data_IF_670634027034
#
_entry.id   IF_670634027034
#
_cell.length_a   1.000
_cell.length_b   1.000
_cell.length_c   1.000
_cell.angle_alpha   90.00
_cell.angle_beta   90.00
_cell.angle_gamma   90.00
#
_symmetry.space_group_name_H-M   'P 1'
#
loop_
_entity.id
_entity.type
_entity.pdbx_description
1 polymer ?
#
# COMPACT_ATOMS: atom_id res chain seq x y z
N UNK A 1 -17.05 75.66 25.59
CA UNK A 1 -17.79 74.88 25.09
C UNK A 1 -17.72 73.14 25.84
N UNK A 2 -18.79 73.18 26.35
CA UNK A 2 -18.40 72.49 27.50
C UNK A 2 -18.40 70.76 27.56
N UNK A 3 -18.15 70.03 27.99
CA UNK A 3 -17.41 68.59 28.05
C UNK A 3 -19.23 67.82 29.02
N UNK A 4 -19.19 67.26 28.00
CA UNK A 4 -20.67 65.66 28.75
C UNK A 4 -19.84 64.18 29.19
N UNK A 5 -20.25 63.90 30.49
CA UNK A 5 -19.57 63.28 31.15
C UNK A 5 -21.19 62.27 30.69
N UNK A 6 -20.32 61.21 30.21
CA UNK A 6 -21.57 59.81 30.59
C UNK A 6 -20.86 58.26 31.49
N UNK A 7 -22.20 58.25 32.57
CA UNK A 7 -22.08 57.28 33.82
C UNK A 7 -22.40 56.07 33.51
N UNK A 8 -21.41 55.07 33.62
CA UNK A 8 -21.68 53.68 33.22
C UNK A 8 -22.03 53.24 34.43
N UNK A 9 -23.50 52.57 34.12
CA UNK A 9 -24.35 51.45 35.10
C UNK A 9 -23.46 50.09 34.76
N UNK A 10 -22.67 49.44 35.96
CA UNK A 10 -22.34 48.42 36.09
C UNK A 10 -23.56 47.30 36.35
N UNK A 11 -24.17 45.99 35.77
CA UNK A 11 -24.91 44.98 36.15
C UNK A 11 -23.80 43.85 36.63
N UNK A 12 -23.55 43.53 37.21
CA UNK A 12 -23.16 42.28 38.13
C UNK A 12 -24.21 41.34 38.01
N UNK A 13 -23.52 40.29 37.40
CA UNK A 13 -24.59 38.92 37.33
C UNK A 13 -24.00 37.61 37.50
N UNK A 14 -24.19 37.20 39.02
CA UNK A 14 -23.42 36.03 39.49
C UNK A 14 -24.14 34.79 38.95
N UNK A 15 -23.05 33.90 38.55
CA UNK A 15 -23.48 32.80 37.82
C UNK A 15 -22.91 31.62 38.99
N UNK A 16 -24.28 31.39 39.66
CA UNK A 16 -24.24 29.82 40.37
C UNK A 16 -24.14 28.33 39.28
N UNK A 17 -23.08 27.51 39.89
CA UNK A 17 -22.78 26.40 38.87
C UNK A 17 -23.23 25.51 40.44
N UNK A 18 -24.44 24.57 39.57
CA UNK A 18 -24.20 22.93 40.61
C UNK A 18 -23.00 22.01 40.48
N UNK A 19 -23.06 21.78 41.43
CA UNK A 19 -22.05 20.48 41.35
C UNK A 19 -22.52 18.89 41.06
N UNK A 20 -21.64 18.03 40.03
CA UNK A 20 -22.43 16.35 39.65
C UNK A 20 -22.80 15.86 40.76
N UNK A 21 -23.59 14.65 40.48
CA UNK A 21 -23.70 13.93 41.41
C UNK A 21 -23.61 12.59 40.47
N UNK A 22 -23.23 11.00 41.45
CA UNK A 22 -22.85 10.18 40.55
C UNK A 22 -24.47 9.47 40.20
N UNK A 23 -24.52 9.40 38.91
CA UNK A 23 -25.12 8.51 38.11
C UNK A 23 -25.28 7.26 38.71
N UNK A 24 -26.37 6.60 38.81
CA UNK A 24 -26.30 4.99 38.88
C UNK A 24 -27.31 4.91 38.12
N UNK A 25 -26.72 4.11 37.08
CA UNK A 25 -27.66 3.19 36.37
C UNK A 25 -28.61 1.77 36.38
N UNK A 26 -30.12 2.04 36.94
CA UNK A 26 -30.88 1.08 37.06
C UNK A 26 -31.39 0.65 35.66
N UNK A 27 -31.11 -0.85 35.46
CA UNK A 27 -31.70 -1.18 34.58
C UNK A 27 -33.05 -1.58 34.48
N UNK A 28 -33.94 -1.15 33.94
CA UNK A 28 -35.38 -1.89 33.74
C UNK A 28 -35.97 -0.41 33.05
N UNK A 29 -36.46 0.25 31.85
CA UNK A 29 -37.68 -0.09 30.79
C UNK A 29 -36.90 0.27 29.52
N UNK A 30 -37.38 -0.09 28.65
CA UNK A 30 -37.27 -0.28 27.08
C UNK A 30 -38.30 -1.10 26.21
N UNK A 31 -39.21 -1.15 26.50
CA UNK A 31 -40.63 -1.40 25.53
C UNK A 31 -41.29 -0.45 25.14
N UNK A 32 -40.98 0.22 23.91
CA UNK A 32 -41.77 0.80 22.85
C UNK A 32 -41.34 0.81 21.63
N UNK A 33 -41.53 0.23 20.47
CA UNK A 33 -41.46 0.75 19.05
C UNK A 33 -39.95 0.37 18.35
N UNK A 34 -40.13 -0.60 17.42
CA UNK A 34 -39.41 -0.43 16.15
C UNK A 34 -38.62 -2.24 15.72
N UNK A 35 -39.67 -2.42 15.18
CA UNK A 35 -39.15 -3.78 14.85
C UNK A 35 -38.63 -4.17 13.63
N UNK A 36 -37.40 -5.08 13.40
CA UNK A 36 -37.00 -5.41 12.95
C UNK A 36 -35.67 -6.29 12.81
N UNK A 37 -35.79 -7.83 12.93
CA UNK A 37 -34.50 -8.72 12.71
C UNK A 37 -33.44 -9.19 14.08
N UNK A 38 -35.04 -9.44 15.13
CA UNK A 38 -34.56 -9.98 16.45
C UNK A 38 -35.04 -11.79 16.94
N UNK A 39 -35.56 -12.12 15.74
CA UNK A 39 -36.16 -13.48 16.17
C UNK A 39 -35.65 -14.84 15.71
N UNK A 40 -34.66 -14.59 15.18
CA UNK A 40 -34.02 -15.88 14.15
C UNK A 40 -32.70 -16.32 15.01
N UNK A 41 -32.73 -15.87 16.09
CA UNK A 41 -31.31 -16.43 17.01
C UNK A 41 -31.56 -17.63 18.35
N UNK A 42 -33.07 -17.41 18.82
CA UNK A 42 -33.37 -18.23 19.59
C UNK A 42 -34.15 -19.83 19.29
N UNK A 43 -34.00 -20.32 17.89
CA UNK A 43 -34.30 -21.20 17.76
C UNK A 43 -32.83 -22.21 17.54
N UNK A 44 -31.49 -21.37 17.84
CA UNK A 44 -30.54 -22.61 17.48
C UNK A 44 -30.20 -22.73 18.91
N UNK A 45 -30.24 -22.14 20.10
CA UNK A 45 -29.12 -22.41 20.99
C UNK A 45 -30.78 -22.26 22.55
N UNK A 46 -31.26 -23.07 22.92
CA UNK A 46 -32.13 -22.92 24.06
C UNK A 46 -31.34 -22.93 25.41
N UNK A 47 -30.20 -23.45 25.45
CA UNK A 47 -29.75 -23.35 26.77
C UNK A 47 -29.14 -21.54 27.50
N UNK A 48 -28.67 -20.89 26.43
CA UNK A 48 -28.32 -19.31 26.86
C UNK A 48 -29.02 -18.36 27.17
N UNK A 49 -30.45 -18.43 26.72
CA UNK A 49 -31.51 -18.15 27.85
C UNK A 49 -32.28 -18.59 28.65
N UNK A 50 -31.11 -18.41 30.01
CA UNK A 50 -31.58 -18.71 31.08
C UNK A 50 -33.06 -18.70 32.02
N UNK A 51 -33.67 -19.92 31.46
CA UNK A 51 -35.26 -19.60 32.70
C UNK A 51 -35.06 -21.40 32.51
N UNK A 52 -34.69 -22.16 34.05
CA UNK A 52 -34.54 -23.53 34.32
C UNK A 52 -33.95 -23.76 35.19
N UNK A 53 -34.54 -23.26 35.98
CA UNK A 53 -34.21 -24.24 38.07
C UNK A 53 -34.31 -25.55 38.00
N UNK A 54 -32.94 -26.23 37.89
CA UNK A 54 -33.01 -27.63 38.43
C UNK A 54 -32.00 -27.62 39.50
N UNK A 55 -32.73 -28.27 40.74
CA UNK A 55 -32.10 -29.01 41.75
C UNK A 55 -30.64 -29.63 41.27
N UNK A 56 -29.81 -29.23 42.22
CA UNK A 56 -28.29 -30.03 41.67
C UNK A 56 -28.27 -31.12 42.70
N UNK A 57 -28.43 -32.36 42.29
CA UNK A 57 -27.43 -33.27 43.66
C UNK A 57 -26.17 -33.56 43.55
N UNK A 58 -25.52 -33.04 44.35
CA UNK A 58 -23.96 -33.42 44.87
C UNK A 58 -23.60 -34.89 43.98
N UNK A 59 -22.55 -34.81 42.82
CA UNK A 59 -21.91 -35.88 42.34
C UNK A 59 -20.49 -35.78 43.06
N UNK A 60 -19.72 -37.05 43.45
CA UNK A 60 -17.94 -36.92 43.82
C UNK A 60 -17.26 -35.86 42.60
N UNK A 61 -16.37 -35.24 43.41
CA UNK A 61 -15.39 -34.53 42.33
C UNK A 61 -14.46 -35.48 41.76
N UNK A 62 -14.67 -35.37 40.16
CA UNK A 62 -13.67 -35.60 39.64
C UNK A 62 -11.87 -34.60 39.72
N UNK A 63 -10.79 -35.34 39.93
CA UNK A 63 -9.59 -34.66 40.26
C UNK A 63 -9.67 -34.04 38.34
N UNK A 64 -9.03 -32.59 38.88
CA UNK A 64 -8.72 -31.91 37.17
C UNK A 64 -7.69 -32.47 36.22
N UNK A 65 -7.94 -33.18 35.34
CA UNK A 65 -7.22 -33.23 34.62
C UNK A 65 -6.80 -31.81 33.76
N UNK A 66 -5.36 -32.17 33.38
CA UNK A 66 -4.66 -31.29 32.55
C UNK A 66 -5.60 -30.35 31.26
N UNK A 67 -5.69 -29.12 31.71
CA UNK A 67 -6.58 -28.52 30.81
C UNK A 67 -6.31 -28.54 29.30
N UNK A 68 -6.68 -28.69 28.07
CA UNK A 68 -5.91 -28.85 26.91
C UNK A 68 -5.18 -27.35 26.39
N UNK A 69 -3.99 -27.54 25.73
CA UNK A 69 -3.77 -26.40 25.46
C UNK A 69 -4.57 -25.99 24.39
N UNK A 70 -4.40 -24.78 24.18
CA UNK A 70 -5.15 -23.96 23.27
C UNK A 70 -4.61 -24.54 21.98
N UNK A 71 -5.35 -24.47 20.77
CA UNK A 71 -4.27 -25.25 19.16
C UNK A 71 -3.86 -23.60 19.07
N UNK A 72 -2.52 -23.80 18.40
CA UNK A 72 -1.28 -23.14 18.54
C UNK A 72 -2.07 -22.48 16.98
N UNK A 73 -2.12 -20.86 17.24
CA UNK A 73 -2.63 -20.43 15.76
C UNK A 73 -1.69 -19.82 14.94
N UNK A 74 -1.99 -20.36 13.74
CA UNK A 74 -0.94 -19.95 12.30
C UNK A 74 -0.74 -19.16 12.26
N UNK A 75 -0.10 -18.22 12.31
CA UNK A 75 0.90 -17.16 11.91
C UNK A 75 1.12 -16.78 10.47
N UNK A 76 0.24 -15.71 9.49
CA UNK A 76 0.84 -15.67 8.43
C UNK A 76 1.92 -15.53 7.94
N UNK A 77 3.02 -14.24 8.87
CA UNK A 77 4.66 -13.80 8.75
C UNK A 77 4.87 -14.86 9.07
N UNK A 78 5.12 -15.91 9.72
CA UNK A 78 5.66 -17.27 10.13
C UNK A 78 5.85 -17.94 9.44
N UNK A 79 4.78 -18.08 8.72
CA UNK A 79 4.56 -18.96 7.00
C UNK A 79 5.36 -18.45 6.03
N UNK A 80 5.53 -16.88 5.79
CA UNK A 80 5.98 -16.64 4.87
C UNK A 80 7.17 -16.47 5.17
N UNK A 81 7.81 -16.95 6.31
CA UNK A 81 9.35 -16.47 6.89
C UNK A 81 9.89 -18.08 6.64
N UNK A 82 8.88 -19.09 6.82
CA UNK A 82 9.22 -20.74 6.67
C UNK A 82 9.53 -20.85 5.04
N UNK A 83 8.70 -20.39 4.34
CA UNK A 83 8.67 -20.14 2.76
C UNK A 83 10.36 -19.68 2.45
N UNK A 84 10.58 -18.35 2.70
CA UNK A 84 11.66 -17.97 2.71
C UNK A 84 13.02 -19.14 2.96
N UNK A 85 12.92 -19.32 4.21
CA UNK A 85 13.73 -20.34 4.74
C UNK A 85 14.20 -21.40 4.04
N UNK A 86 13.30 -22.28 3.55
CA UNK A 86 13.01 -22.85 2.27
C UNK A 86 13.16 -22.90 1.30
N UNK A 87 13.03 -21.96 0.40
CA UNK A 87 13.85 -21.17 -0.38
C UNK A 87 15.10 -21.10 -0.90
N UNK A 88 16.29 -20.73 0.43
CA UNK A 88 17.05 -20.79 0.55
C UNK A 88 18.23 -21.94 1.08
N UNK A 89 17.27 -23.07 1.10
CA UNK A 89 17.83 -24.32 1.67
C UNK A 89 18.34 -24.19 2.90
N UNK A 90 17.65 -23.26 4.19
CA UNK A 90 17.89 -23.40 4.97
C UNK A 90 17.04 -24.72 5.99
N UNK A 91 16.07 -25.56 5.19
CA UNK A 91 15.47 -26.33 5.70
C UNK A 91 14.13 -26.23 7.00
N UNK A 92 12.85 -24.93 6.88
CA UNK A 92 12.66 -25.04 8.07
C UNK A 92 11.49 -25.73 8.36
N UNK A 93 11.53 -26.71 7.60
CA UNK A 93 10.42 -27.64 7.63
C UNK A 93 9.04 -27.76 6.72
N UNK A 94 7.60 -27.80 7.26
CA UNK A 94 6.28 -27.62 6.60
C UNK A 94 6.09 -25.99 6.89
N UNK A 95 5.52 -24.92 6.04
CA UNK A 95 5.50 -23.81 6.11
C UNK A 95 4.14 -23.62 6.56
N UNK A 96 3.71 -24.01 7.64
CA UNK A 96 2.21 -24.09 8.29
C UNK A 96 2.20 -22.74 8.86
N UNK A 97 2.74 -21.57 9.21
CA UNK A 97 2.86 -20.64 9.73
C UNK A 97 2.69 -20.70 11.73
N UNK A 98 3.18 -21.76 12.09
CA UNK A 98 3.78 -22.11 13.16
C UNK A 98 5.10 -22.01 13.80
N UNK A 99 5.84 -21.25 14.59
CA UNK A 99 7.01 -21.33 15.04
C UNK A 99 7.54 -22.30 16.44
N UNK A 100 7.98 -23.42 15.00
CA UNK A 100 8.19 -25.25 15.33
C UNK A 100 10.25 -25.15 15.60
N UNK A 101 10.32 -26.16 15.91
CA UNK A 101 12.05 -26.27 16.58
C UNK A 101 12.20 -26.13 14.95
N UNK A 102 12.14 -26.62 13.85
CA UNK A 102 12.94 -26.79 12.66
C UNK A 102 12.77 -25.23 12.10
N UNK A 103 11.96 -24.24 12.21
CA UNK A 103 12.04 -23.24 11.97
C UNK A 103 13.59 -22.38 12.77
N UNK A 104 12.91 -22.85 14.43
CA UNK A 104 14.34 -21.80 14.65
C UNK A 104 15.70 -22.44 14.26
N UNK A 105 16.09 -23.70 14.16
CA UNK A 105 17.18 -24.34 13.93
C UNK A 105 17.00 -23.39 12.50
N UNK A 106 16.38 -23.61 11.31
CA UNK A 106 16.60 -22.44 10.01
C UNK A 106 17.20 -21.17 10.02
N UNK A 107 16.55 -20.65 11.54
CA UNK A 107 16.61 -19.28 11.57
C UNK A 107 18.18 -18.83 11.82
N UNK A 108 18.66 -20.18 12.73
CA UNK A 108 20.01 -20.36 13.56
C UNK A 108 21.02 -20.20 12.24
N UNK A 109 20.43 -21.33 11.23
CA UNK A 109 21.68 -21.52 10.12
C UNK A 109 21.92 -20.16 9.40
N UNK A 110 20.75 -19.70 8.54
CA UNK A 110 20.43 -18.62 8.40
C UNK A 110 21.12 -17.23 8.90
N UNK A 111 21.52 -17.04 10.51
CA UNK A 111 21.86 -16.21 11.10
C UNK A 111 23.93 -16.70 10.59
N UNK A 112 24.05 -17.75 11.18
CA UNK A 112 25.47 -18.08 10.88
C UNK A 112 26.04 -17.93 9.30
N UNK A 113 25.19 -18.35 8.18
CA UNK A 113 25.33 -17.71 6.91
C UNK A 113 25.69 -16.77 6.99
N UNK A 114 25.11 -15.89 7.25
CA UNK A 114 25.28 -14.02 6.96
C UNK A 114 25.52 -13.40 8.01
N UNK A 115 26.44 -13.98 9.01
CA UNK A 115 27.25 -13.29 9.84
C UNK A 115 26.48 -12.40 11.03
N UNK A 116 25.21 -13.11 11.72
CA UNK A 116 24.40 -12.69 12.27
C UNK A 116 24.59 -13.29 14.02
N UNK A 117 24.57 -12.58 15.20
CA UNK A 117 24.06 -13.50 16.61
C UNK A 117 23.10 -14.46 15.94
N UNK A 118 23.52 -15.91 16.41
CA UNK A 118 22.82 -17.08 16.35
C UNK A 118 21.70 -17.29 17.58
N UNK A 119 20.60 -16.19 17.45
CA UNK A 119 19.82 -16.44 18.52
C UNK A 119 18.68 -17.54 18.17
N UNK A 120 18.68 -17.65 17.16
CA UNK A 120 17.36 -18.62 16.97
C UNK A 120 15.81 -17.89 16.33
N UNK A 121 15.84 -16.24 16.72
CA UNK A 121 14.63 -15.91 16.19
C UNK A 121 15.06 -14.44 15.42
N UNK A 122 14.06 -14.42 14.37
CA UNK A 122 14.74 -13.12 13.17
C UNK A 122 14.02 -12.14 13.85
N UNK A 123 15.13 -10.86 13.86
CA UNK A 123 14.68 -9.64 13.60
C UNK A 123 14.28 -9.17 12.68
N UNK A 124 13.51 -7.95 12.70
CA UNK A 124 13.20 -7.38 11.83
C UNK A 124 14.05 -7.03 10.56
N UNK A 125 15.30 -6.95 10.69
CA UNK A 125 16.76 -6.44 9.27
C UNK A 125 16.78 -7.85 9.20
N UNK A 126 16.64 -8.78 9.59
CA UNK A 126 17.10 -9.99 9.64
C UNK A 126 15.51 -10.66 8.37
N UNK A 127 14.83 -10.78 8.99
CA UNK A 127 13.34 -11.15 8.04
C UNK A 127 13.40 -10.12 7.09
N UNK A 128 13.64 -9.19 7.04
CA UNK A 128 13.17 -8.35 5.79
C UNK A 128 14.73 -8.48 5.18
N UNK A 129 15.81 -8.95 5.23
CA UNK A 129 16.95 -9.36 4.29
C UNK A 129 16.27 -10.91 3.47
N UNK A 130 16.06 -11.62 4.31
CA UNK A 130 15.74 -13.36 4.37
C UNK A 130 14.22 -12.77 3.06
N UNK A 131 13.04 -12.49 3.55
CA UNK A 131 11.83 -12.06 2.99
C UNK A 131 12.28 -11.16 1.20
N UNK A 132 13.16 -10.25 1.70
CA UNK A 132 13.12 -9.35 0.36
C UNK A 132 14.05 -10.10 -0.73
N UNK A 133 15.05 -11.11 -0.54
CA UNK A 133 15.74 -11.71 -1.27
C UNK A 133 14.81 -12.42 -1.61
N UNK A 134 13.83 -13.37 -1.17
CA UNK A 134 13.16 -14.08 -1.41
C UNK A 134 12.19 -13.68 -3.03
N UNK A 135 11.89 -13.04 -2.32
CA UNK A 135 10.78 -12.01 -3.52
C UNK A 135 11.35 -11.48 -4.53
N UNK A 136 12.61 -11.43 -4.33
CA UNK A 136 13.96 -10.20 -5.74
C UNK A 136 13.97 -11.55 -6.47
N UNK A 137 13.89 -12.81 -6.17
CA UNK A 137 14.18 -14.62 -6.27
C UNK A 137 12.98 -14.65 -7.55
N UNK A 138 12.02 -14.58 -7.04
CA UNK A 138 10.66 -15.05 -7.25
C UNK A 138 10.49 -13.99 -8.64
N UNK A 139 11.00 -13.03 -8.70
CA UNK A 139 10.54 -11.85 -9.44
C UNK A 139 11.42 -11.93 -10.94
N UNK A 140 12.49 -13.36 -10.80
CA UNK A 140 12.94 -13.78 -11.84
C UNK A 140 14.54 -13.18 -11.99
N UNK A 141 14.82 -12.01 -11.10
CA UNK A 141 16.13 -11.57 -10.79
C UNK A 141 17.11 -12.74 -10.31
N UNK A 142 16.69 -14.02 -9.77
CA UNK A 142 17.82 -14.87 -9.47
C UNK A 142 18.10 -15.87 -10.78
N UNK A 143 17.27 -15.87 -11.88
CA UNK A 143 17.91 -16.09 -13.29
C UNK A 143 18.40 -15.50 -13.46
N UNK A 144 19.07 -14.51 -13.14
CA UNK A 144 20.33 -13.36 -13.48
C UNK A 144 21.24 -14.42 -13.35
N UNK A 145 21.78 -15.23 -12.00
CA UNK A 145 22.56 -15.30 -11.58
C UNK A 145 22.82 -17.37 -11.90
N UNK A 146 24.06 -17.64 -13.19
CA UNK A 146 23.57 -18.93 -14.05
C UNK A 146 24.54 -19.72 -12.52
N UNK A 147 23.77 -20.83 -11.77
CA UNK A 147 24.23 -21.88 -11.20
C UNK A 147 24.66 -21.06 -9.65
N UNK A 148 23.65 -20.21 -9.15
CA UNK A 148 23.91 -19.88 -7.62
C UNK A 148 22.18 -20.00 -7.37
N UNK A 149 22.00 -21.02 -6.44
CA UNK A 149 21.03 -21.16 -5.67
C UNK A 149 21.10 -21.06 -4.03
N UNK A 150 19.75 -20.97 -3.45
CA UNK A 150 19.89 -21.46 -2.19
C UNK A 150 20.67 -19.83 -1.55
N UNK A 151 21.73 -20.61 -0.09
CA UNK A 151 22.06 -19.77 0.32
C UNK A 151 22.77 -18.54 -0.43
N UNK A 152 23.44 -19.32 -1.46
CA UNK A 152 24.51 -18.16 -2.02
C UNK A 152 23.77 -17.23 -3.26
N UNK A 153 22.79 -17.36 -3.53
CA UNK A 153 21.84 -16.48 -4.03
C UNK A 153 20.98 -15.53 -3.12
N UNK A 154 20.87 -15.57 -1.81
CA UNK A 154 20.32 -14.50 -0.88
C UNK A 154 21.84 -13.91 0.09
N UNK A 155 22.86 -14.31 -0.64
CA UNK A 155 24.07 -13.91 0.12
C UNK A 155 24.56 -12.41 -1.34
N UNK A 156 24.02 -13.26 -2.72
CA UNK A 156 24.25 -11.89 -3.94
C UNK A 156 23.38 -10.93 -3.46
N UNK A 157 21.75 -11.07 -3.20
CA UNK A 157 20.60 -10.23 -2.84
C UNK A 157 21.23 -9.36 -2.17
N UNK A 158 22.32 -9.65 -0.95
CA UNK A 158 22.42 -9.24 0.07
C UNK A 158 23.79 -8.03 0.01
N UNK A 159 24.82 -8.41 -0.47
CA UNK A 159 26.10 -7.78 -1.18
C UNK A 159 25.52 -6.67 -2.42
N UNK A 160 24.13 -6.96 -3.15
CA UNK A 160 23.62 -5.94 -4.02
C UNK A 160 23.26 -4.54 -3.06
N UNK A 161 22.00 -5.30 -2.17
CA UNK A 161 21.16 -4.10 -1.29
C UNK A 161 22.47 -3.17 -0.60
N UNK A 162 23.13 -3.92 -0.40
CA UNK A 162 24.30 -2.87 0.17
C UNK A 162 25.12 -1.98 -0.49
N UNK A 163 24.69 -1.82 -1.52
CA UNK A 163 26.03 -1.10 -2.73
C UNK A 163 27.21 -1.98 -3.04
N UNK A 164 27.37 -3.15 -2.64
CA UNK A 164 28.37 -3.92 -3.15
C UNK A 164 28.50 -4.98 -4.15
N UNK A 165 29.34 -4.97 -4.68
CA UNK A 165 29.59 -5.98 -6.45
C UNK A 165 30.20 -7.56 -5.78
N UNK A 166 28.83 -7.96 -5.78
CA UNK A 166 28.79 -9.67 -5.72
C UNK A 166 29.63 -10.38 -7.06
N UNK A 167 29.50 -9.60 -8.43
CA UNK A 167 30.30 -10.24 -9.24
C UNK A 167 32.00 -10.40 -8.91
N UNK A 168 32.26 -9.06 -8.62
CA UNK A 168 33.85 -8.21 -8.23
C UNK A 168 34.39 -9.23 -7.09
N UNK A 169 33.42 -9.35 -6.12
CA UNK A 169 33.38 -10.16 -4.98
C UNK A 169 33.70 -11.43 -5.14
N UNK A 170 33.15 -12.05 -6.11
CA UNK A 170 33.14 -13.79 -6.15
C UNK A 170 33.61 -14.30 -7.89
N UNK A 171 33.87 -13.69 -8.90
CA UNK A 171 33.73 -14.00 -9.96
C UNK A 171 31.95 -14.39 -10.98
N UNK A 172 31.51 -14.24 -9.92
CA UNK A 172 30.38 -14.87 -10.09
C UNK A 172 29.53 -14.23 -10.82
N UNK A 173 29.41 -13.58 -11.89
CA UNK A 173 28.48 -12.13 -12.22
C UNK A 173 27.33 -12.55 -13.21
N UNK A 174 26.33 -11.66 -12.66
CA UNK A 174 24.78 -12.25 -13.27
C UNK A 174 25.36 -11.96 -15.22
N UNK A 175 24.34 -12.63 -16.06
CA UNK A 175 24.11 -12.51 -17.29
C UNK A 175 23.31 -11.62 -17.61
N UNK A 176 23.72 -10.53 -18.21
CA UNK A 176 22.43 -9.64 -18.39
C UNK A 176 21.59 -10.17 -19.63
N UNK A 177 20.04 -10.33 -19.34
CA UNK A 177 19.35 -10.99 -20.41
C UNK A 177 19.55 -10.39 -21.94
N UNK A 178 20.40 -11.02 -22.66
CA UNK A 178 19.96 -10.29 -23.76
C UNK A 178 19.22 -10.75 -24.26
N UNK A 179 18.44 -9.75 -24.74
CA UNK A 179 17.24 -10.02 -25.74
C UNK A 179 17.52 -10.96 -26.99
N UNK A 180 17.97 -12.16 -27.18
CA UNK A 180 17.58 -13.12 -28.07
C UNK A 180 17.50 -14.39 -28.18
N UNK A 181 16.28 -14.79 -28.80
CA UNK A 181 15.88 -15.98 -29.40
C UNK A 181 15.40 -17.06 -28.29
N UNK A 182 13.69 -17.31 -28.31
CA UNK A 182 12.78 -18.39 -27.81
C UNK A 182 14.20 -20.14 -27.56
N UNK A 183 14.80 -20.57 -26.44
CA UNK A 183 14.92 -21.85 -26.39
C UNK A 183 13.57 -22.07 -25.66
N UNK A 184 13.16 -23.51 -25.29
CA UNK A 184 12.16 -24.53 -24.90
C UNK A 184 12.48 -24.85 -23.85
N UNK A 185 12.82 -23.79 -22.56
CA UNK A 185 12.57 -23.99 -20.76
C UNK A 185 11.45 -24.96 -20.91
N UNK A 186 11.05 -26.05 -19.64
CA UNK A 186 10.18 -26.52 -18.99
C UNK A 186 9.09 -25.41 -18.51
N UNK A 187 7.92 -25.04 -19.23
CA UNK A 187 7.26 -23.89 -18.44
C UNK A 187 6.10 -24.70 -16.97
N UNK A 188 6.74 -24.05 -16.38
CA UNK A 188 5.71 -24.07 -15.13
C UNK A 188 4.65 -23.94 -15.58
N UNK A 189 3.38 -24.67 -15.12
CA UNK A 189 1.83 -23.68 -16.10
C UNK A 189 1.61 -22.43 -15.30
N UNK A 190 1.44 -21.64 -16.27
CA UNK A 190 0.99 -19.94 -15.91
C UNK A 190 0.24 -19.83 -14.85
N UNK A 191 1.16 -19.27 -14.58
CA UNK A 191 0.52 -18.61 -12.98
C UNK A 191 -0.17 -17.54 -13.25
N UNK A 192 -1.23 -17.11 -12.74
CA UNK A 192 -1.56 -15.53 -13.12
C UNK A 192 -0.67 -14.47 -13.02
N UNK A 193 -0.53 -13.29 -13.65
CA UNK A 193 0.64 -12.75 -13.42
C UNK A 193 0.14 -11.60 -11.83
N UNK A 194 0.93 -11.75 -10.97
CA UNK A 194 0.40 -11.28 -9.24
C UNK A 194 0.80 -10.00 -9.51
N UNK A 195 0.22 -9.39 -9.39
CA UNK A 195 0.36 -7.53 -9.33
C UNK A 195 1.64 -7.56 -8.21
N UNK A 196 2.54 -5.73 -8.57
CA UNK A 196 3.69 -5.52 -7.90
C UNK A 196 3.08 -5.81 -6.24
N UNK A 197 3.46 -5.86 -5.25
CA UNK A 197 2.89 -5.61 -3.86
C UNK A 197 3.02 -3.74 -3.33
N UNK A 198 2.48 -3.83 -3.18
CA UNK A 198 2.65 -1.72 -2.67
C UNK A 198 3.30 -1.91 -1.48
N UNK A 199 2.78 -2.91 -0.93
CA UNK A 199 3.21 -2.34 0.86
C UNK A 199 4.92 -3.10 0.67
N UNK A 200 5.07 -4.05 0.13
CA UNK A 200 6.87 -4.40 -0.40
C UNK A 200 7.31 -3.48 -0.95
N UNK A 201 6.84 -2.40 -1.70
CA UNK A 201 7.20 -1.06 -2.56
C UNK A 201 7.62 0.05 -1.67
N UNK A 202 6.68 0.02 -0.75
CA UNK A 202 7.10 1.11 0.39
C UNK A 202 7.80 0.73 1.70
N UNK A 203 7.67 -0.68 1.86
CA UNK A 203 9.48 -1.18 2.80
C UNK A 203 10.24 -0.70 2.30
N UNK A 204 10.29 -1.25 0.56
CA UNK A 204 11.77 -0.82 0.41
C UNK A 204 12.61 0.59 -0.26
N UNK A 205 11.11 1.21 -0.54
CA UNK A 205 11.27 3.32 -0.76
C UNK A 205 11.99 3.49 0.76
N UNK A 206 11.08 3.18 2.01
CA UNK A 206 11.63 3.26 3.52
C UNK A 206 13.22 2.94 3.96
N UNK A 207 13.89 2.05 2.80
CA UNK A 207 15.51 1.19 3.52
C UNK A 207 16.03 2.01 2.39
N UNK A 208 15.65 2.54 1.23
CA UNK A 208 16.43 3.91 0.36
C UNK A 208 16.06 4.67 0.58
N UNK A 209 15.71 5.56 1.65
CA UNK A 209 15.35 6.73 2.35
C UNK A 209 15.97 6.37 3.41
N UNK A 210 15.77 5.24 4.18
CA UNK A 210 17.46 5.36 5.07
C UNK A 210 18.80 5.27 4.89
N UNK A 211 18.83 4.64 3.93
CA UNK A 211 20.24 4.77 3.62
C UNK A 211 20.81 5.79 2.55
N UNK A 212 20.00 6.91 1.77
CA UNK A 212 20.62 8.02 1.01
C UNK A 212 19.88 9.19 2.01
N UNK A 213 19.01 8.85 3.02
CA UNK A 213 18.44 10.35 3.41
C UNK A 213 16.63 10.56 1.99
N UNK A 214 15.90 11.17 2.86
CA UNK A 214 15.13 12.04 2.52
C UNK A 214 14.97 12.17 1.06
N UNK A 215 14.54 12.73 -0.13
CA UNK A 215 14.38 13.76 -1.20
C UNK A 215 13.38 14.21 -0.41
N UNK A 216 14.14 15.76 0.15
CA UNK A 216 12.67 16.78 0.27
C UNK A 216 12.58 17.88 -0.48
N UNK A 217 13.63 18.02 -1.24
CA UNK A 217 13.45 19.34 -2.13
C UNK A 217 14.19 18.80 -3.72
N UNK A 218 13.64 19.81 -4.65
CA UNK A 218 13.93 19.61 -5.84
C UNK A 218 15.05 19.22 -6.27
N UNK A 219 16.05 20.45 -5.58
CA UNK A 219 17.89 20.01 -5.72
C UNK A 219 18.12 19.20 -4.94
N UNK A 220 17.50 18.16 -3.91
CA UNK A 220 18.18 16.94 -4.10
C UNK A 220 18.24 15.78 -5.02
N UNK A 221 17.62 15.93 -6.40
CA UNK A 221 17.27 15.37 -7.24
C UNK A 221 18.69 15.17 -8.52
N UNK A 222 19.43 14.42 -7.95
CA UNK A 222 20.75 14.62 -9.19
C UNK A 222 21.05 13.30 -10.12
N UNK A 223 19.82 12.55 -10.48
CA UNK A 223 19.80 11.27 -11.09
C UNK A 223 18.49 10.64 -11.21
N UNK A 224 18.51 9.49 -11.68
CA UNK A 224 17.30 8.90 -11.97
C UNK A 224 16.90 8.24 -10.51
N UNK A 225 17.87 7.77 -9.99
CA UNK A 225 17.70 6.82 -8.67
C UNK A 225 17.00 7.92 -7.75
N UNK A 226 17.53 8.66 -7.50
CA UNK A 226 17.20 9.94 -6.69
C UNK A 226 15.91 10.28 -7.50
N UNK A 227 15.36 10.56 -8.60
CA UNK A 227 14.08 10.75 -8.85
C UNK A 227 13.29 9.47 -8.50
N UNK A 228 13.42 8.38 -8.96
CA UNK A 228 12.78 7.06 -8.87
C UNK A 228 12.47 7.15 -7.28
N UNK A 229 13.14 7.17 -6.44
CA UNK A 229 13.12 7.03 -4.76
C UNK A 229 12.33 8.11 -4.00
N UNK A 230 12.33 9.61 -4.82
CA UNK A 230 11.50 10.73 -4.59
C UNK A 230 9.86 10.12 -4.93
N UNK A 231 9.41 9.92 -6.15
CA UNK A 231 8.36 9.75 -6.29
C UNK A 231 8.03 8.06 -5.42
N UNK A 232 8.38 7.16 -5.26
CA UNK A 232 8.62 6.19 -4.69
C UNK A 232 7.79 6.77 -2.86
N UNK A 233 8.92 7.62 -2.68
CA UNK A 233 8.61 8.05 -0.99
C UNK A 233 7.73 9.02 -1.21
N UNK A 234 7.02 9.83 -2.44
CA UNK A 234 5.61 10.29 -2.42
C UNK A 234 3.97 9.69 -2.63
N UNK A 235 4.25 8.14 -3.22
CA UNK A 235 3.57 7.13 -3.16
C UNK A 235 3.06 6.97 -2.10
N UNK A 236 4.17 6.35 -1.21
CA UNK A 236 4.17 5.90 0.42
C UNK A 236 3.76 6.62 1.25
N UNK A 237 4.06 7.75 1.44
CA UNK A 237 3.38 9.04 2.55
C UNK A 237 1.73 9.37 1.67
N UNK A 238 1.32 9.30 0.63
CA UNK A 238 0.39 9.35 -0.06
C UNK A 238 -0.82 8.11 0.38
N UNK A 239 0.06 7.01 0.06
CA UNK A 239 -0.98 5.66 0.83
C UNK A 239 -1.44 6.06 2.63
N UNK A 240 -0.13 5.98 2.72
CA UNK A 240 -0.54 6.22 4.69
C UNK A 240 -1.46 7.35 4.72
N UNK A 241 -1.23 8.21 4.05
CA UNK A 241 -2.23 9.58 4.17
C UNK A 241 -3.90 9.10 3.96
N UNK A 242 -4.03 8.25 2.95
CA UNK A 242 -5.29 7.77 2.24
C UNK A 242 -5.92 6.85 3.66
N UNK A 243 -4.81 5.65 3.88
CA UNK A 243 -5.09 5.16 5.39
C UNK A 243 -5.57 5.82 6.31
N UNK A 244 -5.23 6.37 7.04
CA UNK A 244 -5.51 8.05 7.90
C UNK A 244 -6.89 8.34 7.65
N UNK A 245 -7.00 8.57 6.36
CA UNK A 245 -8.37 9.40 5.93
C UNK A 245 -9.73 8.20 6.18
N UNK A 246 -9.48 6.76 5.86
CA UNK A 246 -10.59 5.73 5.95
C UNK A 246 -10.68 5.57 7.52
N UNK A 247 -9.54 5.11 7.95
CA UNK A 247 -9.56 5.45 9.45
C UNK A 247 -10.81 6.58 10.04
N UNK A 248 -10.57 7.54 9.83
CA UNK A 248 -11.71 8.83 10.31
C UNK A 248 -12.63 8.89 9.90
N UNK A 249 -13.01 8.48 8.85
CA UNK A 249 -14.69 8.15 8.09
C UNK A 249 -15.39 6.75 8.70
N UNK A 250 -13.96 6.00 9.36
CA UNK A 250 -14.82 4.57 9.75
C UNK A 250 -14.75 4.74 11.48
N UNK A 251 -14.30 6.08 12.11
CA UNK A 251 -15.01 5.85 13.29
C UNK A 251 -16.16 5.90 13.95
N UNK A 252 -16.79 5.24 14.87
CA UNK A 252 -17.89 4.93 15.42
C UNK A 252 -18.58 4.11 14.38
N UNK A 253 -18.45 3.75 13.40
CA UNK A 253 -18.89 3.04 12.25
C UNK A 253 -19.48 1.68 12.88
N UNK A 254 -18.46 0.78 13.28
CA UNK A 254 -18.69 -0.90 13.44
C UNK A 254 -18.48 -1.53 13.17
N UNK A 255 -17.73 -0.94 11.41
CA UNK A 255 -17.59 -1.55 10.17
C UNK A 255 -16.33 -3.02 10.54
N UNK A 256 -16.56 -3.85 9.85
CA UNK A 256 -15.55 -5.07 10.11
C UNK A 256 -14.85 -4.84 8.93
N UNK A 257 -13.16 -5.78 8.87
CA UNK A 257 -12.58 -6.29 7.43
C UNK A 257 -13.62 -7.00 6.70
N UNK A 258 -14.06 -8.12 7.44
CA UNK A 258 -14.93 -8.57 6.20
C UNK A 258 -16.23 -7.95 5.11
N UNK A 259 -16.79 -7.04 6.33
CA UNK A 259 -17.78 -6.23 5.73
C UNK A 259 -17.05 -5.25 4.55
N UNK A 260 -16.04 -4.45 4.85
CA UNK A 260 -14.99 -3.79 3.92
C UNK A 260 -14.74 -4.71 2.64
N UNK A 261 -13.96 -5.76 2.90
CA UNK A 261 -13.75 -6.60 1.59
C UNK A 261 -14.93 -7.22 0.66
N UNK A 262 -15.82 -7.53 1.47
CA UNK A 262 -17.14 -7.61 0.56
C UNK A 262 -17.90 -6.18 -0.31
N UNK A 263 -17.66 -5.40 0.65
CA UNK A 263 -18.28 -3.70 0.26
C UNK A 263 -17.52 -3.31 -1.02
N UNK A 264 -16.30 -3.63 -0.78
CA UNK A 264 -15.12 -2.63 -1.99
C UNK A 264 -15.22 -3.19 -2.91
N UNK A 265 -15.59 -4.94 -3.11
CA UNK A 265 -15.17 -5.22 -4.35
C UNK A 265 -16.31 -4.53 -5.50
N UNK A 266 -17.75 -3.68 -5.25
CA UNK A 266 -18.45 -3.34 -6.01
C UNK A 266 -17.66 -1.96 -6.63
N UNK A 267 -16.41 -1.55 -5.93
CA UNK A 267 -15.63 -0.18 -6.60
C UNK A 267 -15.40 -0.61 -7.82
N UNK A 268 -14.78 -1.70 -7.17
CA UNK A 268 -13.73 -2.88 -9.11
C UNK A 268 -14.97 -2.86 -9.95
N UNK A 269 -15.91 -3.48 -9.34
CA UNK A 269 -16.91 -3.84 -10.14
C UNK A 269 -17.24 -2.90 -11.43
N UNK A 270 -17.45 -1.66 -10.86
CA UNK A 270 -17.83 0.06 -11.37
C UNK A 270 -16.97 0.19 -12.21
N UNK A 271 -15.57 -0.18 -11.76
CA UNK A 271 -14.71 0.74 -12.72
C UNK A 271 -13.89 0.07 -13.54
N UNK A 272 -13.80 -1.74 -13.89
CA UNK A 272 -13.54 -2.12 -14.65
C UNK A 272 -13.23 -1.75 -15.82
N UNK A 273 -14.48 -0.83 -16.41
CA UNK A 273 -13.99 -1.00 -17.94
C UNK A 273 -12.56 0.06 -17.71
N UNK A 274 -12.87 1.14 -16.95
CA UNK A 274 -11.54 1.95 -16.87
C UNK A 274 -9.99 1.55 -16.41
N UNK A 275 -10.25 0.71 -15.85
CA UNK A 275 -9.30 -0.29 -15.62
C UNK A 275 -8.90 -0.99 -17.04
N UNK A 276 -9.69 -1.75 -17.34
CA UNK A 276 -9.59 -2.39 -18.56
C UNK A 276 -8.70 -1.39 -19.72
N UNK A 277 -8.66 0.18 -19.66
CA UNK A 277 -8.90 0.98 -20.87
C UNK A 277 -7.35 2.01 -20.43
N UNK A 278 -7.08 1.43 -19.28
CA UNK A 278 -5.96 1.99 -18.76
C UNK A 278 -4.06 2.07 -19.81
N UNK A 279 -4.31 0.90 -20.18
CA UNK A 279 -2.94 1.16 -20.81
C UNK A 279 -3.20 1.32 -22.29
N UNK A 280 -4.28 1.86 -23.32
CA UNK A 280 -4.58 2.08 -24.08
C UNK A 280 -4.81 3.56 -24.70
N UNK A 281 -5.83 4.07 -23.22
CA UNK A 281 -6.32 5.54 -23.97
C UNK A 281 -5.75 6.68 -22.77
N UNK A 282 -5.95 7.41 -23.10
CA UNK A 282 -4.91 8.75 -22.31
C UNK A 282 -5.88 9.13 -21.19
N UNK A 283 -5.13 9.46 -20.47
CA UNK A 283 -5.71 10.13 -18.65
C UNK A 283 -6.77 11.10 -19.29
N UNK A 284 -6.57 11.95 -20.19
CA UNK A 284 -7.91 12.57 -20.17
C UNK A 284 -9.17 11.71 -20.46
N UNK A 285 -8.89 11.50 -21.90
CA UNK A 285 -10.50 10.24 -22.07
C UNK A 285 -11.08 9.52 -20.91
N UNK A 286 -9.76 9.03 -20.21
CA UNK A 286 -10.72 7.90 -19.05
C UNK A 286 -10.81 9.00 -17.60
N UNK A 287 -10.36 9.82 -17.31
CA UNK A 287 -10.93 10.52 -16.55
C UNK A 287 -12.49 11.01 -16.95
N UNK A 288 -12.96 11.90 -17.99
CA UNK A 288 -13.86 11.79 -18.70
C UNK A 288 -14.99 10.50 -18.76
N UNK A 289 -14.15 9.54 -18.81
CA UNK A 289 -14.95 7.93 -19.05
C UNK A 289 -15.28 8.06 -17.46
N UNK A 290 -14.77 8.22 -16.71
CA UNK A 290 -14.84 7.49 -14.88
C UNK A 290 -15.86 8.72 -14.92
N UNK A 291 -16.15 10.10 -15.34
CA UNK A 291 -16.92 10.86 -14.58
C UNK A 291 -18.33 10.15 -15.35
N UNK A 292 -18.87 10.28 -16.79
CA UNK A 292 -19.30 9.54 -17.03
C UNK A 292 -20.42 8.36 -16.28
N UNK A 293 -19.33 7.31 -15.71
CA UNK A 293 -19.58 5.83 -15.40
C UNK A 293 -20.28 6.76 -13.64
N UNK A 294 -19.91 7.87 -13.40
CA UNK A 294 -19.78 7.92 -11.77
C UNK A 294 -21.71 8.89 -12.18
N UNK A 295 -21.82 9.22 -12.98
CA UNK A 295 -23.16 10.14 -13.27
C UNK A 295 -23.89 8.87 -13.68
N UNK A 296 -23.77 7.80 -14.47
CA UNK A 296 -24.54 6.79 -14.74
C UNK A 296 -24.77 6.21 -13.09
N UNK A 297 -24.42 5.98 -12.35
CA UNK A 297 -24.45 5.36 -10.92
C UNK A 297 -25.63 6.00 -10.23
N UNK A 298 -26.05 7.17 -10.37
CA UNK A 298 -27.26 7.88 -10.16
C UNK A 298 -26.99 7.55 -8.88
N UNK A 299 -25.99 7.70 -8.04
CA UNK A 299 -25.84 7.61 -6.49
C UNK A 299 -25.60 9.42 -5.99
N UNK A 300 -25.41 9.66 -5.14
CA UNK A 300 -25.14 11.25 -3.93
C UNK A 300 -23.72 11.22 -4.65
N UNK A 301 -22.90 11.89 -5.09
CA UNK A 301 -21.73 12.30 -5.63
C UNK A 301 -20.85 12.12 -4.02
N UNK A 302 -21.19 12.68 -2.97
CA UNK A 302 -20.78 12.54 -1.63
C UNK A 302 -20.35 11.39 -1.19
N UNK A 303 -21.67 10.89 -1.46
CA UNK A 303 -21.54 9.42 -0.86
C UNK A 303 -20.56 8.60 -1.62
N UNK A 304 -20.12 8.71 -2.76
CA UNK A 304 -19.66 7.80 -3.67
C UNK A 304 -18.00 8.31 -3.05
N UNK A 305 -17.67 9.00 -3.29
CA UNK A 305 -16.45 9.82 -2.59
C UNK A 305 -16.04 9.45 -1.08
N UNK A 306 -17.05 9.17 -0.73
CA UNK A 306 -16.30 8.75 0.87
C UNK A 306 -16.51 7.55 0.78
N UNK A 307 -17.21 6.51 0.09
CA UNK A 307 -16.98 4.93 -0.03
C UNK A 307 -15.63 4.74 -0.67
N UNK A 308 -15.26 5.29 -2.08
CA UNK A 308 -14.32 5.21 -2.36
C UNK A 308 -12.73 5.78 -1.57
N UNK A 309 -13.08 6.92 -0.97
CA UNK A 309 -12.12 7.14 0.61
C UNK A 309 -11.90 5.74 1.21
N UNK A 310 -12.56 5.41 1.60
CA UNK A 310 -12.99 4.11 2.73
C UNK A 310 -12.47 2.91 1.80
N UNK A 311 -13.04 2.46 0.91
CA UNK A 311 -11.89 1.39 0.33
C UNK A 311 -10.61 1.74 -0.12
N UNK A 312 -10.27 2.75 -0.86
CA UNK A 312 -9.01 3.16 -0.85
C UNK A 312 -7.98 2.91 -0.03
N UNK A 313 -8.01 3.24 1.58
CA UNK A 313 -7.43 3.20 2.49
C UNK A 313 -7.35 1.36 3.04
N UNK A 314 -8.49 1.07 3.07
CA UNK A 314 -8.85 -0.41 3.09
C UNK A 314 -7.77 -1.03 2.19
N UNK A 315 -7.91 -0.92 1.01
CA UNK A 315 -6.96 -1.61 0.38
C UNK A 315 -5.28 -1.45 0.14
N UNK A 316 -4.89 -0.08 0.70
CA UNK A 316 -3.25 -0.52 1.18
C UNK A 316 -3.00 -0.53 2.07
N UNK A 317 -4.33 -0.60 3.36
CA UNK A 317 -3.86 -1.71 4.76
C UNK A 317 -3.79 -3.14 4.26
N UNK A 318 -4.83 -3.75 2.84
CA UNK A 318 -4.38 -4.90 3.06
C UNK A 318 -3.45 -5.33 1.60
N UNK A 319 -3.00 -4.26 1.15
CA UNK A 319 -2.32 -4.87 -0.24
C UNK A 319 -3.13 -5.28 -1.29
N UNK A 320 -4.23 -4.59 -1.52
CA UNK A 320 -5.33 -4.89 -2.81
C UNK A 320 -4.71 -3.85 -3.97
N UNK A 321 -4.17 -4.28 -4.58
CA UNK A 321 -3.82 -3.33 -5.37
C UNK A 321 -4.88 -3.03 -6.60
N UNK A 322 -5.86 -4.05 -7.07
CA UNK A 322 -6.90 -4.05 -7.81
C UNK A 322 -7.85 -2.76 -6.98
N UNK A 323 -8.15 -3.19 -5.97
CA UNK A 323 -9.27 -2.11 -5.21
C UNK A 323 -9.17 -0.57 -5.16
N UNK A 324 -7.30 -0.62 -5.19
CA UNK A 324 -6.83 0.57 -4.77
C UNK A 324 -6.87 1.47 -5.73
N UNK A 325 -6.48 0.97 -7.01
CA UNK A 325 -6.79 1.59 -8.45
C UNK A 325 -8.29 1.43 -8.79
N UNK A 326 -9.02 1.18 -8.52
CA UNK A 326 -10.53 1.19 -9.13
C UNK A 326 -11.20 2.64 -7.68
N UNK A 327 -10.39 2.15 -6.68
CA UNK A 327 -11.18 3.30 -5.57
C UNK A 327 -10.47 4.84 -6.69
N UNK A 328 -9.09 5.08 -6.53
CA UNK A 328 -8.86 6.47 -6.64
C UNK A 328 -9.35 6.75 -8.40
N UNK A 329 -9.74 5.46 -9.03
CA UNK A 329 -10.22 6.35 -10.38
C UNK A 329 -11.71 6.39 -9.87
N UNK A 330 -12.25 5.99 -9.38
CA UNK A 330 -13.71 6.42 -8.63
C UNK A 330 -13.52 7.59 -7.87
N UNK A 331 -12.56 8.09 -7.68
CA UNK A 331 -12.22 9.25 -6.66
C UNK A 331 -11.76 10.65 -7.97
N UNK A 332 -11.07 10.26 -8.87
CA UNK A 332 -11.08 11.01 -10.58
C UNK A 332 -12.50 11.57 -10.82
N UNK A 333 -13.23 10.48 -11.05
CA UNK A 333 -14.59 10.15 -11.77
C UNK A 333 -15.50 11.20 -11.26
N UNK A 334 -15.61 10.98 -9.36
CA UNK A 334 -16.02 12.40 -8.56
C UNK A 334 -15.82 13.95 -8.66
N UNK A 335 -14.91 13.83 -9.70
CA UNK A 335 -14.57 15.31 -9.60
C UNK A 335 -13.00 15.40 -9.02
N UNK A 336 -12.75 14.98 -7.78
CA UNK A 336 -11.64 15.03 -6.64
C UNK A 336 -10.27 14.56 -7.39
N UNK A 337 -9.95 15.78 -8.93
CA UNK A 337 -8.78 15.27 -9.76
C UNK A 337 -7.53 15.33 -8.65
N UNK A 338 -7.10 15.62 -7.70
CA UNK A 338 -5.89 15.46 -7.08
C UNK A 338 -5.57 13.77 -7.04
N UNK A 339 -6.83 13.21 -6.69
CA UNK A 339 -6.75 11.41 -6.87
C UNK A 339 -5.93 11.03 -7.87
N UNK A 340 -5.99 11.70 -9.36
CA UNK A 340 -5.47 10.94 -10.66
C UNK A 340 -3.77 10.78 -9.87
N UNK A 341 -2.69 12.05 -8.88
CA UNK A 341 -1.97 11.01 -8.95
C UNK A 341 -1.86 9.58 -8.36
N UNK A 342 -2.57 8.80 -7.68
CA UNK A 342 -2.30 7.39 -7.05
C UNK A 342 -2.58 6.81 -8.56
N UNK A 343 -3.41 7.05 -8.99
CA UNK A 343 -3.69 6.36 -10.54
C UNK A 343 -2.18 6.71 -11.51
N UNK A 344 -1.41 7.57 -11.39
CA UNK A 344 -0.27 7.30 -11.70
C UNK A 344 0.87 6.90 -11.23
N UNK A 345 0.76 7.11 -10.06
CA UNK A 345 1.24 5.73 -9.09
C UNK A 345 1.55 4.21 -9.40
N UNK A 346 0.25 3.97 -9.35
CA UNK A 346 -0.05 2.46 -9.91
C UNK A 346 0.18 2.21 -10.99
N UNK A 347 0.38 2.82 -12.56
CA UNK A 347 0.66 3.13 -13.40
C UNK A 347 2.44 2.65 -13.42
N UNK A 348 2.88 3.68 -13.07
CA UNK A 348 4.52 3.68 -12.80
C UNK A 348 5.28 2.11 -12.11
N UNK A 349 4.06 2.26 -11.07
CA UNK A 349 5.02 0.68 -10.13
C UNK A 349 4.13 -0.56 -10.88
N UNK A 350 3.31 -0.60 -11.41
CA UNK A 350 2.49 -2.13 -11.63
C UNK A 350 1.84 -2.64 -11.14
N UNK A 351 1.29 -1.28 -10.25
CA UNK A 351 0.03 -1.64 -9.01
C UNK A 351 -1.52 -1.91 -9.51
N UNK A 352 -1.63 -3.25 -9.56
CA UNK A 352 -3.20 -3.41 -9.94
C UNK A 352 -3.46 -2.97 -11.54
N UNK A 353 -1.95 -3.30 -11.74
CA UNK A 353 -2.27 -2.85 -14.00
C UNK A 353 -0.60 -3.22 -14.20
N UNK A 354 -0.32 -3.04 -15.54
CA UNK A 354 0.37 -3.49 -16.09
C UNK A 354 1.58 -2.44 -16.06
N UNK A 355 2.91 -2.31 -15.64
CA UNK A 355 3.76 -1.25 -15.64
C UNK A 355 3.78 -0.18 -17.14
N UNK A 356 3.69 1.05 -16.50
CA UNK A 356 3.49 1.90 -17.77
C UNK A 356 4.02 3.07 -17.30
N UNK A 357 5.10 3.67 -17.15
CA UNK A 357 5.71 4.97 -16.75
C UNK A 357 5.20 6.16 -17.84
N UNK A 358 5.14 5.83 -18.99
CA UNK A 358 4.60 6.95 -20.02
C UNK A 358 3.43 7.12 -19.76
N UNK A 359 2.37 6.36 -19.54
CA UNK A 359 0.73 6.91 -19.34
C UNK A 359 0.62 7.00 -18.24
N UNK A 360 1.58 6.98 -17.01
CA UNK A 360 1.25 7.56 -16.01
C UNK A 360 1.49 8.98 -15.65
N UNK A 361 2.10 9.93 -16.74
CA UNK A 361 2.58 11.28 -17.21
C UNK A 361 1.36 12.17 -17.13
N UNK A 362 0.48 11.61 -17.92
CA UNK A 362 -1.07 12.35 -18.14
C UNK A 362 -1.91 12.14 -16.65
N UNK A 363 -1.76 11.33 -15.71
CA UNK A 363 -2.67 11.59 -14.59
C UNK A 363 -1.82 12.36 -13.00
N UNK A 364 -0.43 12.30 -13.54
CA UNK A 364 0.22 13.09 -12.74
C UNK A 364 -0.24 14.92 -13.33
N UNK A 365 -0.18 15.47 -14.60
CA UNK A 365 -0.98 16.44 -15.17
C UNK A 365 -1.97 16.81 -14.57
N UNK A 366 -2.95 15.96 -14.67
CA UNK A 366 -4.35 16.37 -14.25
C UNK A 366 -4.14 16.41 -12.82
N UNK A 367 -3.27 16.09 -11.61
CA UNK A 367 -2.93 15.74 -10.38
C UNK A 367 -2.78 17.28 -10.39
N UNK A 368 -1.27 17.84 -10.84
CA UNK A 368 -0.66 19.01 -10.54
C UNK A 368 -1.95 19.95 -10.77
N UNK A 369 -2.50 20.04 -12.36
CA UNK A 369 -3.11 21.35 -12.55
C UNK A 369 -4.29 21.25 -11.42
N UNK A 370 -4.91 20.44 -10.83
CA UNK A 370 -6.19 20.48 -10.21
C UNK A 370 -5.73 21.43 -8.60
N UNK A 371 -4.58 20.93 -8.30
CA UNK A 371 -3.85 21.82 -7.37
C UNK A 371 -3.35 22.77 -7.08
N UNK A 372 -2.89 23.38 -8.96
CA UNK A 372 -2.39 24.31 -9.15
C UNK A 372 -3.38 25.55 -9.10
N UNK A 373 -5.49 25.26 -9.26
CA UNK A 373 -6.58 25.69 -9.62
C UNK A 373 -6.98 26.10 -8.05
N UNK A 374 -6.35 25.27 -7.13
CA UNK A 374 -6.89 25.14 -5.72
C UNK A 374 -7.42 24.31 -5.09
N UNK A 375 -7.33 23.03 -5.63
CA UNK A 375 -8.61 22.02 -5.26
C UNK A 375 -7.64 21.57 -4.15
N UNK A 376 -8.64 20.65 -3.13
CA UNK A 376 -8.11 20.28 -2.13
C UNK A 376 -6.88 18.73 -2.14
N UNK A 377 -6.14 19.20 -1.79
CA UNK A 377 -4.88 18.43 -1.86
C UNK A 377 -5.40 16.25 -1.59
N UNK A 378 -4.77 15.17 -2.25
CA UNK A 378 -5.10 13.72 -2.02
C UNK A 378 -4.29 13.50 -0.81
N UNK A 379 -3.06 14.17 -0.82
CA UNK A 379 -2.29 13.95 0.91
C UNK A 379 -2.46 14.98 1.53
N UNK A 380 -1.70 15.00 2.57
CA UNK A 380 -1.81 16.38 3.43
C UNK A 380 -1.85 17.85 2.84
N UNK A 381 -2.39 19.07 3.23
CA UNK A 381 -2.90 20.08 2.74
C UNK A 381 -1.22 21.15 3.01
N UNK A 382 -0.41 20.82 4.13
CA UNK A 382 0.86 21.64 4.85
C UNK A 382 2.10 21.21 4.05
N UNK A 383 2.01 19.95 3.58
CA UNK A 383 2.79 19.49 2.45
C UNK A 383 2.85 19.47 1.14
N UNK A 384 1.48 20.02 0.31
CA UNK A 384 1.18 19.79 -0.99
C UNK A 384 1.98 20.67 -1.88
N UNK A 385 2.61 21.91 -1.68
CA UNK A 385 3.62 22.66 -2.70
C UNK A 385 4.54 22.03 -2.79
N UNK A 386 5.56 22.19 -1.88
CA UNK A 386 6.61 21.47 -1.76
C UNK A 386 6.66 19.95 -2.64
N UNK A 387 5.91 18.93 -1.88
CA UNK A 387 6.09 17.95 -2.60
C UNK A 387 5.48 17.76 -4.31
N UNK A 388 4.52 18.96 -4.59
CA UNK A 388 4.36 19.08 -5.67
C UNK A 388 5.86 19.30 -6.74
N UNK A 389 6.28 20.55 -6.18
CA UNK A 389 7.69 20.69 -7.12
C UNK A 389 8.39 19.39 -6.63
N UNK A 390 8.48 18.68 -6.14
CA UNK A 390 9.45 17.73 -6.11
C UNK A 390 9.29 16.80 -6.89
N UNK A 391 7.80 16.01 -6.71
CA UNK A 391 7.61 15.58 -8.22
C UNK A 391 7.69 15.81 -9.59
N UNK A 392 7.40 17.21 -9.48
CA UNK A 392 7.31 17.61 -10.99
C UNK A 392 9.07 17.65 -11.57
N UNK A 393 10.06 17.53 -10.27
CA UNK A 393 11.50 17.58 -10.90
C UNK A 393 12.00 16.28 -11.01
N UNK A 394 11.79 15.51 -10.40
CA UNK A 394 11.52 14.14 -10.42
C UNK A 394 11.15 13.48 -11.61
N UNK A 395 10.11 13.91 -12.10
CA UNK A 395 8.95 13.50 -13.31
C UNK A 395 10.30 13.98 -14.96
N UNK A 396 10.87 15.15 -14.48
CA UNK A 396 11.61 15.88 -15.79
C UNK A 396 12.99 14.91 -15.76
N UNK A 397 13.80 14.73 -14.31
CA UNK A 397 14.23 14.08 -14.43
C UNK A 397 14.91 12.76 -14.77
N UNK A 398 13.98 11.58 -14.55
CA UNK A 398 13.51 10.59 -14.93
C UNK A 398 13.39 10.05 -16.08
N UNK A 399 12.27 11.40 -16.97
CA UNK A 399 12.22 11.66 -18.42
C UNK A 399 13.19 11.44 -19.13
N UNK A 400 14.33 12.56 -18.81
CA UNK A 400 15.46 12.29 -19.74
C UNK A 400 16.31 11.10 -19.57
N UNK A 401 15.94 9.78 -19.05
CA UNK A 401 16.86 8.71 -19.07
C UNK A 401 15.95 7.41 -19.96
N UNK A 402 14.60 8.05 -20.48
CA UNK A 402 13.59 7.09 -21.29
C UNK A 402 13.50 7.75 -22.66
N UNK A 403 14.09 9.46 -22.96
CA UNK A 403 14.50 9.82 -24.34
C UNK A 403 15.73 9.46 -24.96
N UNK A 404 15.64 8.01 -24.96
CA UNK A 404 16.89 7.90 -26.04
C UNK A 404 16.52 7.57 -27.47
N UNK A 405 15.55 8.41 -27.90
CA UNK A 405 15.78 8.42 -29.63
C UNK A 405 15.46 9.87 -29.69
N UNK A 406 17.45 10.56 -29.62
CA UNK A 406 17.40 11.08 -30.77
C UNK A 406 16.78 11.31 -32.02
N UNK A 407 15.45 11.41 -32.62
CA UNK A 407 15.23 11.43 -33.87
C UNK A 407 16.05 12.99 -33.77
N UNK A 408 17.56 12.63 -34.55
CA UNK A 408 18.60 14.05 -35.56
C UNK A 408 17.13 14.63 -36.50
N UNK A 409 16.51 15.95 -35.74
CA UNK A 409 15.71 16.73 -36.72
C UNK A 409 17.04 17.62 -37.01
N UNK A 410 17.20 17.29 -38.47
CA UNK A 410 18.00 18.23 -39.06
C UNK A 410 17.62 18.97 -39.49
N UNK A 411 17.44 20.48 -38.70
CA UNK A 411 16.77 21.85 -39.13
C UNK A 411 17.88 21.88 -40.27
N UNK A 412 17.44 22.04 -41.41
CA UNK A 412 17.14 23.06 -42.47
C UNK A 412 18.06 24.51 -42.29
N UNK A 413 19.28 24.47 -43.41
CA UNK A 413 19.92 25.60 -44.22
C UNK A 413 21.45 26.33 -43.13
N UNK A 414 22.58 25.85 -43.71
CA UNK A 414 23.76 26.59 -44.26
C UNK A 414 23.95 26.81 -45.43
N UNK A 415 24.09 27.90 -46.19
CA UNK A 415 24.30 27.87 -47.29
C UNK A 415 26.16 27.40 -47.77
N UNK A 416 25.37 26.88 -48.91
CA UNK A 416 27.13 26.33 -49.34
C UNK A 416 27.63 27.16 -50.18
N UNK A 417 28.90 27.76 -49.86
CA UNK A 417 29.90 28.58 -50.57
C UNK A 417 30.64 28.15 -51.62
N UNK A 418 30.03 28.08 -52.46
CA UNK A 418 30.77 27.34 -54.02
C UNK A 418 32.01 28.27 -54.31
N UNK A 419 33.17 28.29 -53.78
CA UNK A 419 34.64 28.89 -54.38
C UNK A 419 34.34 27.62 -55.94
N UNK A 420 34.29 28.70 -57.05
CA UNK A 420 35.12 28.22 -58.39
C UNK A 420 36.30 28.11 -58.69
N UNK A 421 37.28 27.66 -58.86
CA UNK A 421 38.75 28.29 -59.37
C UNK A 421 38.63 27.46 -60.61
N UNK A 422 38.82 28.19 -61.62
CA UNK A 422 38.93 27.95 -63.07
C UNK A 422 37.80 27.83 -63.57
#
# INVERSE_FOLDING_TARGET
MTARAFLIAATATALCLPAPAPLRADAGDVVKLGAAAGILFCMANPQRCGMGGQSQQPTPRPTPGPTPKPPVQADPTVRTDQQALNYFDYGAGSADGVMGRNTRQAISRYQTYMGYPVTGQLDPYQRQTLVGAYNWAQAGHGAAYPGIYGQELLRAYHTETRGGDYCRETGRCPVQAASTGQTTQPRLPDMPTTSASMANACASSQMVTNASGPVLTPAGITGPDRARQAMDEQFCSASSYALSRSENLLDGSGMTDQALSENCSWVVDRMADQIGMLGSRSAVELTEAADRRIRDIGADMRQISDVAKVCLGYAYRTDDAQVALASALMLVGTGARPYAELVGHHLRGGYGTARNPDQAQGWYDIAFDALDRGADPAVRPSQSGERVAVMRAALRTGGLAGGGNATSSTGTGMPNFNLRQN
#
